data_IF_803075142503
#
_entry.id   IF_803075142503
#
_cell.length_a   1.000
_cell.length_b   1.000
_cell.length_c   1.000
_cell.angle_alpha   90.00
_cell.angle_beta   90.00
_cell.angle_gamma   90.00
#
_symmetry.space_group_name_H-M   'P 1'
#
loop_
_entity.id
_entity.type
_entity.pdbx_description
1 polymer ?
#
# COMPACT_ATOMS: atom_id res chain seq x y z
N UNK A 1 41.50 31.31 7.62
CA UNK A 1 40.64 31.89 6.73
C UNK A 1 39.47 31.33 5.81
N UNK A 2 38.08 31.73 6.05
CA UNK A 2 37.07 31.45 4.93
C UNK A 2 36.69 31.85 3.74
N UNK A 3 36.04 31.29 2.67
CA UNK A 3 35.03 31.66 2.37
C UNK A 3 35.06 30.38 1.45
N UNK A 4 33.44 29.46 1.63
CA UNK A 4 31.97 29.85 1.46
C UNK A 4 31.73 30.65 -0.38
N UNK A 5 30.88 29.38 -0.52
CA UNK A 5 29.96 29.87 -1.84
C UNK A 5 30.12 28.27 -2.92
N UNK A 6 29.32 28.11 -3.34
CA UNK A 6 28.02 27.99 -3.40
C UNK A 6 27.13 26.49 -3.86
N UNK A 7 26.13 26.27 -4.07
CA UNK A 7 24.43 27.09 -4.03
C UNK A 7 23.53 26.02 -3.96
N UNK A 8 22.83 26.43 -2.81
CA UNK A 8 21.61 25.09 -2.94
C UNK A 8 20.84 25.28 -3.85
N UNK A 9 20.66 24.06 -4.76
CA UNK A 9 19.60 23.79 -5.82
C UNK A 9 18.85 22.84 -4.97
N UNK A 10 17.56 23.37 -4.47
CA UNK A 10 16.39 22.43 -3.73
C UNK A 10 15.52 21.22 -5.11
N UNK A 11 15.56 20.28 -4.35
CA UNK A 11 14.90 19.13 -5.01
C UNK A 11 13.96 18.81 -3.84
N UNK A 12 13.15 20.08 -3.41
CA UNK A 12 11.41 19.41 -3.12
C UNK A 12 10.85 18.96 -3.57
N UNK A 13 11.06 17.19 -3.89
CA UNK A 13 10.14 16.64 -4.83
C UNK A 13 8.98 15.81 -3.83
N UNK A 14 7.88 16.98 -3.79
CA UNK A 14 6.54 16.31 -4.18
C UNK A 14 5.84 15.42 -2.72
N UNK A 15 5.83 15.68 -1.38
CA UNK A 15 4.72 15.34 -0.86
C UNK A 15 3.87 15.22 -1.01
N UNK A 16 2.68 14.68 -2.11
CA UNK A 16 1.58 14.76 -2.32
C UNK A 16 0.74 14.36 -2.91
N UNK A 17 0.97 12.57 -2.06
CA UNK A 17 0.16 11.33 -2.39
C UNK A 17 -0.33 10.51 -1.63
N UNK A 18 -0.09 10.40 -0.01
CA UNK A 18 -0.67 9.93 0.55
C UNK A 18 -1.26 9.58 1.66
N UNK A 19 -1.99 11.16 1.97
CA UNK A 19 -3.13 10.94 2.90
C UNK A 19 -4.16 11.24 2.19
N UNK A 20 -4.59 10.89 0.83
CA UNK A 20 -5.76 10.34 0.42
C UNK A 20 -6.09 9.08 -0.13
N UNK A 21 -5.41 8.46 0.50
CA UNK A 21 -5.48 6.73 -0.15
C UNK A 21 -5.64 6.19 1.79
N UNK A 22 -5.28 6.97 2.31
CA UNK A 22 -5.18 6.19 3.29
C UNK A 22 -6.71 7.00 4.67
N UNK A 23 -7.62 7.81 3.57
CA UNK A 23 -8.76 8.56 4.10
C UNK A 23 -10.02 7.44 3.29
N UNK A 24 -9.52 6.81 2.07
CA UNK A 24 -10.47 5.91 1.28
C UNK A 24 -10.49 5.12 1.44
N UNK A 25 -9.26 4.26 2.01
CA UNK A 25 -8.81 2.90 2.84
C UNK A 25 -9.96 2.45 4.30
N UNK A 26 -10.03 3.76 4.90
CA UNK A 26 -10.40 3.63 6.35
C UNK A 26 -12.51 4.03 5.78
N UNK A 27 -12.68 4.84 4.65
CA UNK A 27 -14.09 4.38 4.24
C UNK A 27 -14.30 3.12 3.89
N UNK A 28 -13.61 2.51 3.09
CA UNK A 28 -13.71 1.22 2.23
C UNK A 28 -13.92 0.43 3.42
N UNK A 29 -12.78 0.17 4.76
CA UNK A 29 -13.10 -0.50 5.63
C UNK A 29 -14.32 -0.25 6.67
N UNK A 30 -14.45 0.71 7.07
CA UNK A 30 -16.17 1.08 7.47
C UNK A 30 -16.91 0.53 6.85
N UNK A 31 -17.36 0.46 5.46
CA UNK A 31 -18.41 0.01 4.72
C UNK A 31 -18.55 -1.18 4.56
N UNK A 32 -17.49 -1.93 4.68
CA UNK A 32 -17.26 -3.59 4.58
C UNK A 32 -17.43 -3.60 5.91
N UNK A 33 -17.01 -3.17 7.29
CA UNK A 33 -17.59 -3.71 8.34
C UNK A 33 -18.86 -3.48 8.47
N UNK A 34 -19.95 -2.25 8.12
CA UNK A 34 -21.45 -2.14 7.71
C UNK A 34 -21.96 -3.32 7.46
N UNK A 35 -21.58 -3.63 6.28
CA UNK A 35 -21.85 -4.34 5.08
C UNK A 35 -22.48 -5.84 6.09
N UNK A 36 -20.99 -6.51 6.84
CA UNK A 36 -20.75 -7.40 7.89
C UNK A 36 -21.82 -7.88 8.37
N UNK A 37 -21.95 -6.53 9.32
CA UNK A 37 -22.81 -6.26 10.44
C UNK A 37 -24.48 -6.37 9.83
N UNK A 38 -24.91 -5.86 8.92
CA UNK A 38 -25.87 -6.07 7.67
C UNK A 38 -26.51 -7.66 7.29
N UNK A 39 -25.54 -8.57 6.87
CA UNK A 39 -25.50 -9.64 6.30
C UNK A 39 -25.71 -10.69 7.98
N UNK A 40 -24.99 -10.49 8.55
CA UNK A 40 -25.13 -10.99 10.02
C UNK A 40 -26.55 -10.82 10.56
N UNK A 41 -27.14 -9.99 10.73
CA UNK A 41 -28.58 -9.58 11.04
C UNK A 41 -29.53 -10.20 10.06
N UNK A 42 -29.32 -9.73 8.66
CA UNK A 42 -30.50 -10.64 7.78
C UNK A 42 -30.33 -11.96 8.21
N UNK A 43 -28.68 -12.75 8.22
CA UNK A 43 -29.11 -13.67 8.56
C UNK A 43 -29.87 -14.55 9.96
N UNK A 44 -29.41 -13.87 11.09
CA UNK A 44 -30.26 -13.94 12.19
C UNK A 44 -31.68 -13.40 12.08
N UNK A 45 -32.65 -12.90 11.17
CA UNK A 45 -34.07 -12.63 11.02
C UNK A 45 -34.25 -14.18 10.88
N UNK A 46 -35.52 -14.63 11.49
CA UNK A 46 -35.98 -16.25 11.37
C UNK A 46 -36.98 -16.11 10.04
N UNK A 47 -36.05 -16.31 9.48
CA UNK A 47 -36.75 -17.25 7.93
C UNK A 47 -38.17 -16.62 7.56
N UNK A 48 -38.11 -15.52 6.66
CA UNK A 48 -39.19 -15.15 5.72
C UNK A 48 -39.22 -14.82 4.69
N UNK A 49 -39.55 -16.44 3.94
CA UNK A 49 -39.11 -16.27 2.28
C UNK A 49 -37.60 -15.98 1.44
N UNK A 50 -37.80 -16.77 0.24
CA UNK A 50 -36.75 -16.16 -0.55
C UNK A 50 -36.65 -14.89 -1.04
N UNK A 51 -36.75 -14.19 -0.75
CA UNK A 51 -36.68 -12.20 -1.16
C UNK A 51 -35.54 -11.93 0.42
N UNK A 52 -35.70 -12.68 1.32
CA UNK A 52 -34.16 -12.55 2.39
C UNK A 52 -32.87 -13.02 1.59
N UNK A 53 -32.44 -13.98 1.29
CA UNK A 53 -31.55 -14.37 1.01
C UNK A 53 -30.76 -13.78 -1.17
N UNK A 54 -31.95 -13.18 -1.51
CA UNK A 54 -31.49 -12.47 -2.98
C UNK A 54 -31.28 -11.19 -1.79
N UNK A 55 -31.47 -10.79 -0.93
CA UNK A 55 -31.06 -9.18 -0.44
C UNK A 55 -30.01 -9.64 0.20
N UNK A 56 -29.61 -10.87 1.04
CA UNK A 56 -28.05 -11.26 1.80
C UNK A 56 -26.98 -11.89 0.73
N UNK A 57 -27.52 -12.00 -0.98
CA UNK A 57 -26.58 -12.51 -1.64
C UNK A 57 -26.18 -11.27 -1.84
N UNK A 58 -27.06 -9.70 -2.74
CA UNK A 58 -27.00 -8.76 -3.03
C UNK A 58 -25.27 -8.01 -2.08
N UNK A 59 -25.95 -8.00 -0.61
CA UNK A 59 -24.63 -7.32 0.28
C UNK A 59 -23.86 -8.30 0.31
N UNK A 60 -23.28 -9.58 0.18
CA UNK A 60 -22.59 -10.32 -0.20
C UNK A 60 -21.25 -10.21 -1.16
N UNK A 61 -22.19 -10.01 -2.15
CA UNK A 61 -21.44 -9.63 -3.72
C UNK A 61 -20.76 -8.03 -3.48
N UNK A 62 -21.99 -7.24 -2.56
CA UNK A 62 -21.09 -5.36 -2.44
C UNK A 62 -19.35 -5.72 -1.29
N UNK A 63 -19.73 -6.57 -0.55
CA UNK A 63 -18.93 -6.85 0.80
C UNK A 63 -17.53 -7.45 0.10
N UNK A 64 -17.68 -8.34 -1.00
CA UNK A 64 -16.83 -8.84 -1.94
C UNK A 64 -15.98 -7.48 -3.08
N UNK A 65 -16.47 -6.79 -3.17
CA UNK A 65 -16.31 -5.35 -4.28
C UNK A 65 -15.59 -4.67 -3.58
N UNK A 66 -15.80 -4.32 -2.52
CA UNK A 66 -15.51 -3.28 -1.04
C UNK A 66 -13.91 -4.17 -0.97
N UNK A 67 -13.84 -5.56 -0.95
CA UNK A 67 -12.58 -6.19 -0.30
C UNK A 67 -11.54 -6.13 -1.31
N UNK A 68 -12.32 -6.56 -2.89
CA UNK A 68 -11.26 -6.28 -3.96
C UNK A 68 -10.74 -5.00 -4.22
N UNK A 69 -11.46 -3.82 -3.61
CA UNK A 69 -11.21 -2.21 -3.73
C UNK A 69 -10.40 -2.01 -3.34
N UNK A 70 -10.18 -2.38 -1.42
CA UNK A 70 -9.17 -2.36 -0.55
C UNK A 70 -8.17 -3.17 -0.58
N UNK A 71 -7.94 -4.61 -1.23
CA UNK A 71 -7.06 -5.24 -1.60
C UNK A 71 -6.55 -4.24 -3.08
N UNK A 72 -6.87 -4.12 -3.81
CA UNK A 72 -6.01 -3.07 -4.87
C UNK A 72 -5.50 -1.91 -4.41
N UNK A 73 -5.88 -1.54 -3.61
CA UNK A 73 -5.40 0.07 -2.60
C UNK A 73 -4.10 -0.48 -1.45
N UNK A 74 -4.13 -1.65 -0.99
CA UNK A 74 -3.17 -1.96 -0.20
C UNK A 74 -2.22 -2.89 -1.24
N UNK A 75 -2.02 -3.23 -2.58
CA UNK A 75 -1.08 -3.43 -3.74
C UNK A 75 -0.53 -2.26 -3.93
N UNK A 76 -1.69 -1.22 -3.52
CA UNK A 76 -0.48 0.56 -4.39
C UNK A 76 0.14 1.03 -3.33
N UNK A 77 -0.15 0.45 -2.08
CA UNK A 77 0.71 1.00 -1.05
C UNK A 77 2.01 0.50 -0.73
N UNK A 78 2.06 -0.83 -1.14
CA UNK A 78 3.22 -1.45 -1.09
C UNK A 78 4.28 -1.28 -2.02
N UNK A 79 4.48 0.02 -2.61
CA UNK A 79 5.14 0.82 -3.53
C UNK A 79 5.78 1.70 -2.41
N UNK A 80 6.34 0.78 -1.10
CA UNK A 80 7.67 1.91 -0.55
C UNK A 80 8.48 0.75 -0.20
N UNK A 81 9.59 1.13 -0.32
CA UNK A 81 10.97 -0.34 -0.80
C UNK A 81 11.23 -1.05 -2.28
N UNK A 82 10.80 -0.37 -3.25
CA UNK A 82 12.29 -0.60 -4.25
C UNK A 82 12.94 0.04 -3.27
N UNK A 83 13.98 -0.47 -2.51
CA UNK A 83 15.39 0.37 -1.75
C UNK A 83 16.08 0.31 -2.74
N UNK A 84 15.95 1.41 -3.57
CA UNK A 84 17.19 1.92 -4.50
C UNK A 84 18.42 2.10 -3.31
N UNK A 85 18.88 0.94 -3.77
CA UNK A 85 19.89 0.99 -2.96
C UNK A 85 21.48 2.13 -3.59
N UNK A 86 22.05 3.02 -3.04
CA UNK A 86 23.21 3.53 -3.18
C UNK A 86 23.69 3.03 -4.62
N UNK A 87 24.76 3.07 -5.29
CA UNK A 87 24.97 2.46 -6.52
C UNK A 87 26.38 1.75 -5.21
N UNK A 88 26.77 2.59 -4.15
CA UNK A 88 28.00 1.63 -3.33
C UNK A 88 27.63 0.70 -2.86
N UNK A 89 26.63 -0.08 -3.13
CA UNK A 89 26.33 -1.63 -2.56
C UNK A 89 25.96 -2.38 -3.58
N UNK A 90 26.06 -2.17 -4.66
CA UNK A 90 26.29 -2.67 -5.79
C UNK A 90 27.27 -2.94 -6.44
N UNK A 91 27.75 -4.67 -7.13
CA UNK A 91 28.51 -4.66 -7.15
C UNK A 91 29.21 -4.22 -8.66
N UNK A 92 30.58 -3.47 -8.71
CA UNK A 92 31.01 -2.64 -10.15
C UNK A 92 30.95 -3.78 -11.21
N UNK A 93 30.85 -4.70 -11.18
CA UNK A 93 31.12 -5.69 -12.73
C UNK A 93 29.87 -6.70 -12.77
N UNK A 94 28.80 -6.96 -11.65
CA UNK A 94 27.27 -7.34 -12.10
C UNK A 94 26.44 -6.39 -11.61
N UNK A 95 26.49 -4.73 -10.90
CA UNK A 95 25.58 -3.98 -11.16
C UNK A 95 24.40 -4.59 -10.57
N UNK A 96 24.63 -5.69 -9.39
CA UNK A 96 23.60 -6.65 -8.32
C UNK A 96 24.25 -5.90 -7.37
N UNK A 97 23.26 -6.51 -6.11
CA UNK A 97 23.39 -6.23 -4.94
C UNK A 97 24.87 -6.65 -4.15
N UNK A 98 25.54 -6.76 -3.81
CA UNK A 98 26.84 -7.42 -3.08
C UNK A 98 26.48 -8.18 -1.91
N UNK A 99 26.26 -9.63 -2.17
CA UNK A 99 26.47 -10.74 -1.62
C UNK A 99 27.35 -10.86 -0.48
N UNK A 100 28.59 -10.64 -0.88
CA UNK A 100 29.50 -11.18 -0.16
C UNK A 100 30.85 -10.21 -0.79
N UNK A 101 31.14 -9.23 0.20
CA UNK A 101 31.81 -8.13 -0.06
C UNK A 101 33.59 -8.87 0.06
N UNK A 102 34.10 -8.24 -0.75
CA UNK A 102 35.78 -8.32 -0.62
C UNK A 102 36.30 -6.69 -0.73
N UNK A 103 37.28 -6.82 0.04
CA UNK A 103 38.17 -5.67 -0.09
C UNK A 103 39.29 -5.74 -0.76
N UNK A 104 39.33 -5.23 -1.63
CA UNK A 104 41.22 -4.88 -2.11
C UNK A 104 42.40 -4.22 -1.27
N UNK A 105 43.14 -4.61 -1.13
CA UNK A 105 44.33 -4.21 -0.09
C UNK A 105 44.74 -2.66 -0.39
N UNK A 106 44.02 -2.53 -1.92
CA UNK A 106 44.00 -0.90 -2.50
C UNK A 106 43.17 0.03 -1.71
N UNK A 107 41.92 -0.68 -1.29
CA UNK A 107 41.19 0.41 -0.59
C UNK A 107 40.59 1.44 -1.41
N UNK A 108 40.31 0.49 -2.55
CA UNK A 108 39.59 1.92 -3.81
C UNK A 108 39.09 0.70 -4.42
#
# INVERSE_FOLDING_TARGET
MTMSGSMDVSDKEAEVSDKGNNNKSRELMNELYNLTLEIIAAADEVNSGGDNNERILGKIDKAFQVLSALGELLKKQKHVDDFVFPDEFSCPISMELIKDPVVLSTGV
#
